data_IF_043245343972
#
_entry.id   IF_043245343972
#
_cell.length_a   1.000
_cell.length_b   1.000
_cell.length_c   1.000
_cell.angle_alpha   90.00
_cell.angle_beta   90.00
_cell.angle_gamma   90.00
#
_symmetry.space_group_name_H-M   'P 1'
#
loop_
_entity.id
_entity.type
_entity.pdbx_description
1 polymer ?
#
# COMPACT_ATOMS: atom_id res chain seq x y z
N UNK A 1 -6.37 -8.79 5.47
CA UNK A 1 -5.19 -8.05 5.22
C UNK A 1 -5.65 -6.42 5.95
N UNK A 2 -4.47 -6.24 6.54
CA UNK A 2 -5.02 -4.73 7.05
C UNK A 2 -3.62 -3.74 6.46
N UNK A 3 -3.66 -3.03 6.11
CA UNK A 3 -2.81 -1.83 4.88
C UNK A 3 -2.65 -0.56 5.63
N UNK A 4 -1.83 0.28 5.84
CA UNK A 4 -1.82 2.29 6.09
C UNK A 4 -0.70 2.29 4.74
N UNK A 5 -1.79 3.40 4.57
CA UNK A 5 -1.03 4.26 3.37
C UNK A 5 -0.93 5.76 3.68
N UNK A 6 0.03 6.78 3.43
CA UNK A 6 0.04 7.75 3.17
C UNK A 6 0.45 8.16 2.10
N UNK A 7 0.15 9.99 1.27
CA UNK A 7 0.07 9.81 0.10
C UNK A 7 0.99 11.03 -0.23
N UNK A 8 1.93 10.74 -1.34
CA UNK A 8 2.84 12.36 -1.70
C UNK A 8 2.13 12.43 -2.72
N UNK A 9 2.27 14.23 -2.51
CA UNK A 9 1.77 15.28 -4.15
C UNK A 9 2.73 15.13 -4.90
N UNK A 10 2.55 14.89 -6.27
CA UNK A 10 3.13 14.94 -7.03
C UNK A 10 3.38 16.67 -7.65
N UNK A 11 4.53 17.18 -7.20
CA UNK A 11 4.08 18.53 -7.41
C UNK A 11 4.60 18.96 -9.16
N UNK A 12 5.28 17.97 -10.25
CA UNK A 12 5.43 18.23 -11.28
C UNK A 12 4.28 18.47 -12.27
N UNK A 13 3.09 17.94 -12.02
CA UNK A 13 1.59 17.98 -12.93
C UNK A 13 1.01 19.50 -12.94
N UNK A 14 1.47 20.40 -12.08
CA UNK A 14 1.13 21.72 -12.07
C UNK A 14 1.53 22.77 -12.77
N UNK A 15 -0.05 22.92 -14.15
CA UNK A 15 -0.27 24.04 -14.57
C UNK A 15 -0.25 25.54 -13.86
N UNK A 16 0.81 26.45 -14.35
CA UNK A 16 1.06 28.14 -13.56
C UNK A 16 -0.35 28.54 -13.47
N UNK A 17 -1.44 28.24 -14.03
CA UNK A 17 -2.52 28.87 -14.74
C UNK A 17 -3.80 28.38 -13.97
N UNK A 18 -3.65 27.43 -12.79
CA UNK A 18 -4.91 27.45 -12.03
C UNK A 18 -4.95 28.59 -10.82
N UNK A 19 -5.97 29.15 -11.18
CA UNK A 19 -6.45 30.10 -10.01
C UNK A 19 -7.38 29.23 -9.11
N UNK A 20 -6.79 29.69 -7.85
CA UNK A 20 -7.54 28.64 -6.58
C UNK A 20 -9.49 28.95 -6.66
N UNK A 21 -10.03 28.08 -6.68
CA UNK A 21 -11.64 28.86 -6.88
C UNK A 21 -11.56 29.57 -5.55
N UNK A 22 -11.78 30.55 -5.30
CA UNK A 22 -12.31 31.29 -4.82
C UNK A 22 -13.73 31.12 -4.11
N UNK A 23 -14.24 31.50 -2.56
CA UNK A 23 -15.45 31.41 -2.44
C UNK A 23 -16.61 31.56 -2.96
N UNK A 24 -17.85 30.87 -3.08
CA UNK A 24 -18.91 31.60 -4.27
C UNK A 24 -18.38 31.40 -5.90
N UNK A 25 -17.41 30.84 -6.13
CA UNK A 25 -17.33 30.51 -7.58
C UNK A 25 -16.97 28.82 -7.29
N UNK A 26 -18.71 27.98 -8.21
CA UNK A 26 -19.02 27.22 -8.77
C UNK A 26 -18.46 25.97 -8.17
N UNK A 27 -18.61 25.38 -7.35
CA UNK A 27 -19.27 24.00 -6.81
C UNK A 27 -18.62 23.03 -6.90
N UNK A 28 -17.44 23.49 -5.21
CA UNK A 28 -17.14 21.80 -4.82
C UNK A 28 -18.37 21.39 -4.70
N UNK A 29 -19.24 21.26 -5.01
CA UNK A 29 -20.68 20.37 -4.79
C UNK A 29 -20.80 19.74 -5.76
N UNK A 30 -19.82 19.96 -7.13
CA UNK A 30 -19.65 18.59 -8.33
C UNK A 30 -18.23 18.45 -8.07
N UNK A 31 -18.14 18.48 -7.23
CA UNK A 31 -16.26 17.65 -6.13
C UNK A 31 -16.98 16.03 -6.25
N UNK A 32 -16.12 15.61 -6.62
CA UNK A 32 -16.11 13.77 -6.49
C UNK A 32 -14.54 13.44 -5.90
N UNK A 33 -14.40 12.91 -4.62
CA UNK A 33 -13.48 11.79 -4.57
C UNK A 33 -13.28 10.98 -4.20
N UNK A 34 -12.51 9.70 -5.30
CA UNK A 34 -12.36 8.80 -5.64
C UNK A 34 -11.36 8.04 -4.68
N UNK A 35 -11.06 6.92 -3.74
CA UNK A 35 -9.53 6.42 -3.66
C UNK A 35 -9.78 5.31 -4.39
N UNK A 36 -8.60 4.84 -4.91
CA UNK A 36 -8.58 3.62 -5.89
C UNK A 36 -7.53 2.85 -4.81
N UNK A 37 -7.43 1.11 -5.19
CA UNK A 37 -6.56 0.01 -4.58
C UNK A 37 -6.49 -0.67 -6.15
N UNK A 38 -5.28 0.14 -6.49
CA UNK A 38 -4.63 -0.46 -7.59
C UNK A 38 -3.72 -2.24 -7.30
N UNK A 39 -4.05 -2.81 -8.26
CA UNK A 39 -3.26 -4.62 -8.06
C UNK A 39 -3.16 -4.99 -9.46
N UNK A 40 -1.96 -5.81 -9.66
CA UNK A 40 -1.49 -6.44 -10.63
C UNK A 40 -2.09 -7.69 -10.88
N UNK A 41 -1.99 -8.60 -9.10
CA UNK A 41 -2.09 -9.77 -9.21
C UNK A 41 -3.04 -10.23 -7.84
N UNK A 42 -3.30 -11.28 -7.71
CA UNK A 42 -4.11 -12.34 -6.30
C UNK A 42 -3.58 -13.30 -6.36
N UNK A 43 -3.49 -13.67 -5.00
CA UNK A 43 -3.48 -15.65 -4.35
C UNK A 43 -4.76 -15.80 -4.24
N UNK A 44 -5.21 -16.72 -4.64
CA UNK A 44 -6.44 -17.54 -3.88
C UNK A 44 -7.54 -17.53 -4.80
N UNK A 45 -8.72 -17.76 -4.56
CA UNK A 45 -9.96 -17.56 -5.33
C UNK A 45 -10.01 -16.45 -6.04
N UNK A 46 -10.31 -16.38 -7.79
CA UNK A 46 -10.58 -15.35 -8.14
C UNK A 46 -12.00 -14.51 -8.13
N UNK A 47 -12.84 -15.59 -7.49
CA UNK A 47 -14.44 -15.24 -7.47
C UNK A 47 -14.57 -15.07 -6.06
N UNK A 48 -14.33 -15.71 -4.65
CA UNK A 48 -14.62 -15.59 -3.72
C UNK A 48 -15.12 -13.42 -3.25
N UNK A 49 -16.35 -13.70 -3.09
CA UNK A 49 -16.54 -12.37 -2.27
C UNK A 49 -15.45 -12.12 -1.36
N UNK A 50 -15.12 -10.46 -1.74
CA UNK A 50 -14.89 -10.07 -0.62
C UNK A 50 -15.01 -8.76 -0.11
N UNK A 51 -14.69 -8.31 0.88
CA UNK A 51 -15.47 -6.78 1.54
C UNK A 51 -13.96 -6.32 2.15
N UNK A 52 -13.86 -4.72 2.05
CA UNK A 52 -12.98 -3.86 2.73
C UNK A 52 -13.72 -3.21 2.83
N UNK A 53 -13.24 -2.46 4.44
CA UNK A 53 -13.42 -0.93 4.57
C UNK A 53 -12.18 -0.39 4.67
N UNK A 54 -12.14 0.88 4.45
CA UNK A 54 -11.42 2.29 4.36
C UNK A 54 -11.94 3.02 5.21
N UNK A 55 -10.81 3.51 6.40
CA UNK A 55 -10.81 4.77 7.50
C UNK A 55 -9.51 5.73 7.08
N UNK A 56 -10.19 6.36 7.79
CA UNK A 56 -9.01 7.86 7.75
C UNK A 56 -8.63 7.82 9.29
N UNK A 57 -7.01 7.82 9.18
CA UNK A 57 -6.39 7.75 10.62
C UNK A 57 -6.52 9.08 11.15
N UNK A 58 -7.44 10.20 11.44
CA UNK A 58 -7.66 11.34 11.70
C UNK A 58 -7.80 11.31 13.40
N UNK A 59 -7.48 10.31 14.24
CA UNK A 59 -7.13 10.31 15.51
C UNK A 59 -5.85 10.54 15.83
N UNK A 60 -5.87 11.17 16.94
CA UNK A 60 -4.41 11.26 17.61
C UNK A 60 -4.57 10.31 18.51
N UNK A 61 -3.15 9.72 18.74
CA UNK A 61 -3.03 8.67 19.97
C UNK A 61 -3.60 9.59 21.49
N UNK A 62 -3.65 8.76 22.11
CA UNK A 62 -4.19 9.12 23.53
C UNK A 62 -2.81 9.45 24.32
N UNK A 63 -2.80 10.72 25.13
CA UNK A 63 -2.20 10.78 25.95
C UNK A 63 -0.65 11.74 25.15
N UNK A 64 -0.42 11.36 23.84
CA UNK A 64 0.79 11.79 22.91
C UNK A 64 0.43 13.18 22.24
N UNK A 65 -0.97 13.21 21.92
CA UNK A 65 -1.57 14.11 21.01
C UNK A 65 -0.88 13.83 19.43
N UNK A 66 -0.42 12.93 19.24
CA UNK A 66 0.42 12.73 17.86
C UNK A 66 -0.32 12.01 17.10
N UNK A 67 -0.18 11.87 15.57
CA UNK A 67 -0.85 11.32 14.19
C UNK A 67 -0.25 10.03 14.10
N UNK A 68 -0.31 8.68 13.71
CA UNK A 68 0.24 7.84 13.24
C UNK A 68 1.19 8.00 12.77
N UNK A 69 2.14 8.48 12.19
CA UNK A 69 2.96 8.83 11.18
C UNK A 69 3.94 9.69 11.87
N UNK A 70 4.13 9.75 13.02
CA UNK A 70 4.74 10.16 14.48
C UNK A 70 4.86 8.50 14.91
N UNK A 71 4.24 7.35 14.97
CA UNK A 71 4.55 6.62 15.81
C UNK A 71 5.88 6.14 15.52
N UNK A 72 6.87 5.61 16.09
CA UNK A 72 8.10 4.93 16.01
C UNK A 72 8.02 3.73 15.12
N UNK A 73 7.04 2.75 15.10
CA UNK A 73 6.13 1.59 14.42
C UNK A 73 5.46 1.70 13.19
N UNK A 74 5.35 3.10 12.52
CA UNK A 74 4.89 3.74 11.54
C UNK A 74 5.01 2.83 10.21
N UNK A 75 6.55 2.82 10.32
CA UNK A 75 7.27 1.73 9.27
C UNK A 75 7.24 0.00 9.06
N UNK A 76 6.69 -0.52 10.32
CA UNK A 76 6.69 -1.58 10.77
C UNK A 76 5.48 -2.46 11.02
N UNK A 77 5.69 -3.94 10.68
CA UNK A 77 4.52 -5.01 10.64
C UNK A 77 3.61 -4.66 11.84
N UNK A 78 3.85 -3.99 12.90
CA UNK A 78 3.76 -4.39 14.28
C UNK A 78 3.01 -3.13 15.00
N UNK A 79 2.60 -1.82 13.83
CA UNK A 79 2.02 -0.63 13.85
C UNK A 79 0.06 -1.17 14.28
N UNK A 80 -0.60 -0.53 15.53
CA UNK A 80 -1.87 -0.98 15.96
C UNK A 80 -2.20 0.59 15.05
N UNK A 81 -2.74 0.51 14.18
CA UNK A 81 -4.13 1.55 13.44
C UNK A 81 -4.95 1.99 14.58
N UNK A 82 -5.31 0.79 15.57
CA UNK A 82 -6.95 1.02 16.30
C UNK A 82 -6.27 2.16 17.14
N UNK A 83 -5.15 2.80 17.62
CA UNK A 83 -4.78 3.67 17.93
C UNK A 83 -4.86 5.06 17.47
N UNK A 84 -5.42 5.00 16.17
CA UNK A 84 -5.11 6.06 15.15
C UNK A 84 -6.50 6.61 13.92
N UNK A 85 -7.56 5.83 14.81
CA UNK A 85 -9.04 6.01 13.90
C UNK A 85 -9.98 5.32 14.40
N UNK A 86 -11.71 5.65 14.82
CA UNK A 86 -12.40 5.31 14.87
C UNK A 86 -13.45 4.57 13.99
N UNK A 87 -14.37 3.48 14.16
CA UNK A 87 -14.52 2.72 13.23
C UNK A 87 -16.13 3.15 13.12
N UNK A 88 -16.44 4.18 13.25
CA UNK A 88 -17.98 4.63 13.37
C UNK A 88 -17.68 5.72 12.75
N UNK A 89 -16.59 6.93 12.66
CA UNK A 89 -16.74 8.65 12.48
C UNK A 89 -15.62 8.15 11.69
N UNK A 90 -14.71 7.84 11.47
CA UNK A 90 -13.55 7.83 10.37
C UNK A 90 -13.65 6.96 9.21
N UNK A 91 -14.96 6.19 9.23
CA UNK A 91 -15.38 5.44 7.87
C UNK A 91 -15.38 6.14 6.77
N UNK A 92 -14.74 5.90 5.75
CA UNK A 92 -14.58 6.24 4.74
C UNK A 92 -15.38 5.39 3.68
N UNK A 93 -15.91 4.46 3.62
CA UNK A 93 -16.78 3.28 3.01
C UNK A 93 -16.10 2.66 3.21
N UNK A 94 -16.93 1.37 2.62
CA UNK A 94 -17.14 -0.72 2.50
C UNK A 94 -17.12 -0.89 0.95
N UNK A 95 -16.56 -1.55 0.72
CA UNK A 95 -16.45 -2.01 -0.72
C UNK A 95 -16.57 -3.59 -1.02
N UNK A 96 -17.98 -4.68 -1.53
CA UNK A 96 -17.83 -5.32 -1.78
C UNK A 96 -16.85 -5.60 -3.01
N UNK A 97 -16.15 -6.90 -3.48
CA UNK A 97 -15.27 -7.13 -4.56
C UNK A 97 -14.96 -7.92 -4.79
N UNK A 98 -14.47 -9.05 -5.90
CA UNK A 98 -13.66 -10.09 -6.36
C UNK A 98 -12.72 -9.99 -6.89
N UNK A 99 -11.70 -10.63 -7.14
CA UNK A 99 -10.41 -10.09 -7.68
C UNK A 99 -10.66 -10.46 -9.03
N UNK A 100 -11.24 -10.58 -9.75
CA UNK A 100 -11.56 -10.65 -11.15
C UNK A 100 -13.16 -9.87 -10.87
N UNK A 101 -13.30 -8.62 -11.42
CA UNK A 101 -14.53 -7.97 -11.71
C UNK A 101 -15.25 -8.45 -12.97
N UNK A 102 -16.25 -9.26 -12.54
CA UNK A 102 -17.15 -9.73 -14.16
C UNK A 102 -18.16 -8.35 -14.35
N UNK A 103 -18.02 -7.54 -13.85
CA UNK A 103 -18.57 -6.14 -14.02
C UNK A 103 -18.18 -5.66 -15.58
N UNK A 104 -17.01 -5.91 -15.67
CA UNK A 104 -16.13 -5.38 -16.57
C UNK A 104 -16.07 -6.63 -17.60
N UNK A 105 -16.29 -6.44 -19.26
CA UNK A 105 -16.46 -7.07 -20.16
C UNK A 105 -15.11 -7.82 -20.46
N UNK A 106 -14.75 -9.18 -21.17
CA UNK A 106 -13.62 -9.91 -21.05
C UNK A 106 -13.01 -8.82 -22.26
N UNK A 107 -13.19 -8.60 -23.37
CA UNK A 107 -12.56 -7.52 -24.19
C UNK A 107 -11.82 -6.17 -23.43
N UNK A 108 -12.36 -5.79 -22.77
CA UNK A 108 -11.57 -4.48 -21.73
C UNK A 108 -11.01 -5.22 -20.92
N UNK A 109 -11.13 -6.58 -19.79
CA UNK A 109 -10.31 -7.02 -19.17
C UNK A 109 -8.83 -7.18 -19.74
N UNK A 110 -8.97 -7.93 -20.99
CA UNK A 110 -7.58 -8.74 -21.79
C UNK A 110 -7.14 -7.47 -22.52
N UNK A 111 -7.46 -6.04 -22.41
CA UNK A 111 -6.12 -5.58 -22.65
C UNK A 111 -5.19 -5.47 -21.91
N UNK A 112 -3.63 -5.17 -22.46
CA UNK A 112 -2.76 -4.79 -22.08
C UNK A 112 -2.80 -3.89 -21.11
N UNK A 113 -3.32 -2.29 -21.02
CA UNK A 113 -4.25 -1.64 -20.31
C UNK A 113 -4.64 -1.67 -19.73
N UNK A 114 -5.58 -2.65 -19.45
CA UNK A 114 -6.29 -2.72 -17.97
C UNK A 114 -5.49 -3.08 -17.18
N UNK A 115 -5.82 -2.71 -15.42
CA UNK A 115 -5.51 -2.72 -14.36
C UNK A 115 -6.29 -2.78 -13.86
N UNK A 116 -6.44 -4.06 -12.73
CA UNK A 116 -7.94 -3.98 -12.14
C UNK A 116 -7.49 -3.18 -10.72
N UNK A 117 -8.40 -2.60 -10.15
CA UNK A 117 -8.64 -1.69 -9.03
C UNK A 117 -9.97 -1.94 -8.00
N UNK A 118 -9.78 -2.10 -7.02
CA UNK A 118 -10.98 -1.89 -6.01
C UNK A 118 -10.91 -0.14 -5.32
N UNK A 119 -11.97 0.23 -5.87
CA UNK A 119 -12.63 2.15 -5.84
C UNK A 119 -14.00 1.71 -4.56
N UNK A 120 -13.61 3.03 -4.00
CA UNK A 120 -13.97 3.84 -2.88
C UNK A 120 -14.40 5.04 -3.19
N UNK A 121 -16.01 5.52 -3.48
CA UNK A 121 -16.21 6.93 -3.43
C UNK A 121 -16.44 7.41 -2.49
N UNK A 122 -15.82 8.65 -2.08
CA UNK A 122 -16.31 9.54 -0.39
C UNK A 122 -17.71 9.78 -0.60
N UNK A 123 -18.64 9.79 0.32
CA UNK A 123 -19.61 10.57 0.45
C UNK A 123 -19.59 12.09 -0.05
N UNK A 124 -20.88 12.48 0.17
CA UNK A 124 -20.55 13.64 -0.50
C UNK A 124 -20.16 15.23 0.51
N UNK A 125 -20.57 14.56 1.93
CA UNK A 125 -19.82 15.70 3.21
C UNK A 125 -18.69 15.42 2.96
N UNK A 126 -18.06 14.41 3.06
CA UNK A 126 -16.80 14.37 3.58
C UNK A 126 -15.84 14.88 2.21
N UNK A 127 -16.56 14.70 0.85
CA UNK A 127 -16.04 15.02 -0.19
C UNK A 127 -15.99 17.05 -0.45
N UNK A 128 -17.46 17.58 0.31
CA UNK A 128 -17.16 18.73 0.37
C UNK A 128 -16.13 19.29 1.24
N UNK A 129 -16.36 18.74 2.42
CA UNK A 129 -14.84 19.54 3.53
C UNK A 129 -13.53 18.88 2.65
N UNK A 130 -13.66 17.96 2.47
CA UNK A 130 -11.63 17.51 1.91
C UNK A 130 -11.36 18.29 0.95
N UNK A 131 -12.72 18.33 0.11
CA UNK A 131 -12.29 19.17 -1.34
C UNK A 131 -11.76 20.81 -1.41
N UNK A 132 -12.78 21.18 -0.38
CA UNK A 132 -12.67 22.59 0.08
C UNK A 132 -10.87 22.71 0.74
N UNK A 133 -10.27 22.20 1.44
CA UNK A 133 -9.14 22.12 2.19
C UNK A 133 -8.04 21.66 0.86
N UNK A 134 -8.51 20.86 0.04
CA UNK A 134 -7.52 20.53 -0.83
C UNK A 134 -7.62 21.40 -1.83
N UNK A 135 -8.41 21.88 -2.26
CA UNK A 135 -8.47 22.69 -3.21
C UNK A 135 -8.17 24.44 -2.84
N UNK A 136 -8.05 24.54 -1.90
CA UNK A 136 -7.78 26.05 -1.26
C UNK A 136 -6.62 26.27 -0.89
N UNK A 137 -5.73 25.34 -0.79
CA UNK A 137 -4.22 25.43 -0.55
C UNK A 137 -3.67 25.20 -1.48
N UNK A 138 -4.39 25.21 -2.94
CA UNK A 138 -3.31 25.16 -3.93
C UNK A 138 -2.30 24.91 -4.03
N UNK A 139 -1.69 24.11 -4.59
CA UNK A 139 -0.04 23.98 -5.40
C UNK A 139 1.18 24.53 -4.66
N UNK A 140 1.46 24.90 -3.50
CA UNK A 140 2.47 25.43 -3.00
C UNK A 140 3.84 24.34 -3.13
N UNK A 141 5.09 24.52 -2.39
CA UNK A 141 6.18 23.74 -2.48
C UNK A 141 5.99 22.89 -1.03
N UNK A 142 5.03 23.35 0.33
CA UNK A 142 4.47 23.23 1.21
C UNK A 142 3.21 22.09 1.62
N UNK A 143 2.58 21.97 0.34
CA UNK A 143 1.42 21.13 0.38
C UNK A 143 1.68 19.75 0.38
N UNK A 144 2.50 18.97 0.49
CA UNK A 144 3.23 17.66 1.04
C UNK A 144 2.87 17.28 2.92
N UNK A 145 3.87 18.59 3.42
CA UNK A 145 3.34 18.78 4.96
C UNK A 145 2.04 19.30 5.60
N UNK A 146 1.27 20.06 4.11
CA UNK A 146 -0.11 20.48 4.56
C UNK A 146 -1.38 19.13 4.43
N UNK A 147 -0.78 18.63 3.60
CA UNK A 147 -1.56 17.74 3.15
C UNK A 147 -1.91 16.28 4.10
N UNK A 148 -0.55 16.27 5.13
CA UNK A 148 -1.26 15.15 6.36
C UNK A 148 -2.06 16.21 6.89
N UNK A 149 -1.58 17.23 7.13
CA UNK A 149 -2.45 18.30 8.11
C UNK A 149 -4.62 17.86 7.72
N UNK A 150 -4.41 17.79 6.39
CA UNK A 150 -5.84 17.72 5.94
C UNK A 150 -6.19 16.07 5.54
N UNK A 151 -5.54 15.55 5.35
CA UNK A 151 -5.53 13.71 5.50
C UNK A 151 -4.62 13.11 6.14
N UNK A 152 -4.82 12.93 7.43
CA UNK A 152 -3.55 12.11 7.76
C UNK A 152 -2.91 10.74 7.48
N UNK A 153 -4.10 10.05 6.87
CA UNK A 153 -3.34 8.85 5.97
C UNK A 153 -4.87 8.04 6.34
N UNK A 154 -4.91 6.69 5.47
CA UNK A 154 -5.62 5.84 4.77
C UNK A 154 -5.25 4.47 5.74
N UNK A 155 -6.22 4.37 6.02
CA UNK A 155 -6.23 2.61 6.86
C UNK A 155 -7.23 1.84 5.75
N UNK A 156 -6.75 0.52 5.56
CA UNK A 156 -7.72 -0.29 5.02
C UNK A 156 -7.68 -1.80 5.36
N UNK A 157 -8.87 -2.47 5.43
CA UNK A 157 -9.02 -3.57 6.42
C UNK A 157 -9.71 -4.37 5.32
N UNK A 158 -9.27 -5.89 5.05
CA UNK A 158 -10.69 -7.04 5.03
C UNK A 158 -11.24 -6.84 5.91
N UNK A 159 -12.81 -6.57 6.23
CA UNK A 159 -13.39 -7.08 6.79
C UNK A 159 -14.88 -8.65 6.66
N UNK A 160 -14.49 -8.75 5.58
CA UNK A 160 -15.25 -10.20 4.85
C UNK A 160 -14.58 -10.82 4.08
N UNK A 161 -14.53 -12.41 4.03
CA UNK A 161 -13.92 -13.31 3.34
C UNK A 161 -12.63 -13.09 3.08
N UNK A 162 -11.96 -14.45 2.82
CA UNK A 162 -11.05 -14.99 3.37
C UNK A 162 -10.00 -15.68 2.20
N UNK A 163 -11.12 -15.80 0.70
CA UNK A 163 -10.22 -16.62 -0.21
C UNK A 163 -9.24 -16.19 -0.65
N UNK A 164 -9.10 -14.47 -0.83
CA UNK A 164 -8.18 -14.24 -1.51
C UNK A 164 -7.35 -12.60 -1.16
N UNK A 165 -5.95 -12.72 -1.39
CA UNK A 165 -5.34 -11.70 -1.21
C UNK A 165 -5.09 -11.13 -2.44
N UNK A 166 -5.09 -9.70 -2.65
CA UNK A 166 -4.80 -8.49 -3.56
C UNK A 166 -3.14 -8.34 -2.70
N UNK A 167 -2.38 -8.58 -4.60
CA UNK A 167 -1.24 -7.18 -4.28
C UNK A 167 -1.35 -5.81 -4.83
N UNK A 168 -1.98 -5.09 -3.63
CA UNK A 168 -2.12 -3.65 -4.24
C UNK A 168 -0.46 -3.25 -3.80
N UNK A 169 -0.42 -2.60 -5.89
CA UNK A 169 1.29 -2.19 -6.35
C UNK A 169 0.77 -0.42 -6.04
N UNK A 170 -0.15 -0.08 -5.97
CA UNK A 170 -0.73 1.67 -6.07
C UNK A 170 -1.69 1.98 -5.09
N UNK A 171 -1.64 2.87 -4.59
CA UNK A 171 -2.85 3.29 -3.54
C UNK A 171 -3.00 5.16 -3.74
N UNK A 172 -4.31 5.56 -5.10
CA UNK A 172 -4.43 6.32 -5.32
C UNK A 172 -5.82 7.15 -5.12
N UNK A 173 -5.35 8.78 -4.64
CA UNK A 173 -6.88 9.25 -4.29
C UNK A 173 -7.08 10.53 -5.28
N UNK A 174 -8.11 10.55 -6.03
CA UNK A 174 -7.99 11.58 -6.97
C UNK A 174 -9.50 12.28 -6.58
N UNK A 175 -9.43 13.43 -6.54
CA UNK A 175 -10.34 14.55 -6.77
C UNK A 175 -10.50 15.24 -8.05
N UNK A 176 -12.06 14.77 -8.70
CA UNK A 176 -12.66 15.53 -9.87
C UNK A 176 -13.26 16.84 -9.04
N UNK A 177 -13.27 17.69 -9.64
CA UNK A 177 -14.05 19.08 -9.64
C UNK A 177 -14.34 19.58 -10.89
N UNK A 178 -15.31 20.36 -11.12
CA UNK A 178 -15.53 21.51 -12.50
C UNK A 178 -14.72 22.87 -11.73
N UNK A 179 -13.98 23.41 -12.68
CA UNK A 179 -13.44 24.40 -12.82
C UNK A 179 -13.42 25.66 -13.82
N UNK A 180 -13.65 26.69 -14.10
CA UNK A 180 -13.32 28.13 -15.56
C UNK A 180 -12.54 27.79 -15.96
N UNK A 181 -12.84 27.39 -17.53
CA UNK A 181 -11.50 27.53 -18.34
C UNK A 181 -11.07 28.50 -18.73
N UNK A 182 -9.97 28.70 -18.64
CA UNK A 182 -9.29 29.85 -18.81
C UNK A 182 -8.22 29.82 -20.40
N UNK A 183 -8.00 30.93 -20.21
CA UNK A 183 -7.14 30.82 -21.79
C UNK A 183 -5.76 30.42 -21.04
N UNK A 184 -4.88 29.95 -21.90
CA UNK A 184 -3.33 29.46 -21.42
C UNK A 184 -2.48 30.75 -21.43
N UNK A 185 -2.55 31.26 -22.20
CA UNK A 185 -1.68 32.74 -22.25
C UNK A 185 -2.31 33.80 -21.39
N UNK A 186 -3.49 34.45 -21.33
CA UNK A 186 -4.16 35.28 -20.40
C UNK A 186 -4.04 35.17 -19.32
N UNK A 187 -4.84 33.90 -19.16
CA UNK A 187 -5.30 33.21 -17.96
C UNK A 187 -6.98 33.96 -17.46
N UNK A 188 -7.26 34.89 -19.15
CA UNK A 188 -9.08 35.10 -18.82
C UNK A 188 -9.73 34.06 -18.82
N UNK A 189 -11.10 34.18 -18.32
CA UNK A 189 -12.22 33.15 -18.34
C UNK A 189 -12.71 32.87 -19.53
N UNK A 190 -12.38 31.81 -19.80
CA UNK A 190 -13.32 32.03 -21.40
C UNK A 190 -14.57 31.54 -21.12
N UNK A 191 -15.87 32.15 -22.64
CA UNK A 191 -16.66 31.89 -22.52
C UNK A 191 -16.99 31.20 -23.58
N UNK A 192 -18.73 30.53 -23.55
CA UNK A 192 -19.20 29.99 -24.51
C UNK A 192 -20.00 30.72 -25.60
N UNK A 193 -20.50 30.75 -26.91
CA UNK A 193 -21.33 31.32 -27.19
C UNK A 193 -22.54 32.17 -27.28
N UNK A 194 -22.86 31.29 -26.06
CA UNK A 194 -24.25 32.05 -25.43
C UNK A 194 -23.69 33.27 -24.15
N UNK A 195 -22.32 33.62 -24.14
CA UNK A 195 -22.21 34.69 -23.01
C UNK A 195 -21.49 34.08 -21.39
N UNK A 196 -22.09 32.66 -21.12
CA UNK A 196 -21.89 32.47 -20.29
C UNK A 196 -20.20 31.46 -20.16
N UNK A 197 -20.21 31.55 -19.00
CA UNK A 197 -18.49 31.17 -17.65
C UNK A 197 -18.36 29.75 -19.36
N UNK A 198 -17.29 29.27 -19.46
CA UNK A 198 -16.94 28.08 -19.79
C UNK A 198 -16.50 27.19 -18.84
N UNK A 199 -16.95 26.11 -18.05
CA UNK A 199 -16.50 25.01 -17.49
C UNK A 199 -15.69 23.69 -17.93
N UNK A 200 -15.33 23.23 -17.59
CA UNK A 200 -14.13 22.09 -17.85
C UNK A 200 -14.15 21.16 -16.85
N UNK A 201 -14.01 19.86 -16.58
CA UNK A 201 -13.31 19.12 -15.57
C UNK A 201 -12.06 19.20 -15.24
N UNK A 202 -11.63 19.79 -14.33
CA UNK A 202 -10.19 18.93 -13.85
C UNK A 202 -9.73 17.64 -12.19
N UNK A 203 -9.05 18.00 -12.35
CA UNK A 203 -8.77 16.55 -11.64
C UNK A 203 -7.20 16.49 -10.65
N UNK A 204 -7.33 16.12 -9.50
CA UNK A 204 -5.87 15.94 -9.28
C UNK A 204 -5.60 14.79 -8.23
N UNK A 205 -4.62 13.77 -8.36
CA UNK A 205 -4.12 12.86 -8.04
C UNK A 205 -3.39 12.68 -6.94
N UNK A 206 -3.10 11.91 -5.75
CA UNK A 206 -2.36 12.09 -4.70
C UNK A 206 -2.04 10.29 -4.58
N UNK A 207 -0.86 10.16 -5.29
CA UNK A 207 -0.85 8.28 -4.70
C UNK A 207 0.54 8.48 -3.70
N UNK A 208 -0.03 6.99 -3.10
CA UNK A 208 1.32 6.44 -2.46
C UNK A 208 2.35 5.80 -3.03
N UNK A 209 3.63 6.68 -2.75
CA UNK A 209 4.55 5.96 -3.90
C UNK A 209 6.17 5.72 -2.52
N UNK A 210 6.89 5.40 -2.95
CA UNK A 210 8.04 4.71 -1.65
C UNK A 210 8.74 5.73 -0.75
N UNK A 211 8.46 7.06 -1.22
CA UNK A 211 9.05 8.44 -0.38
C UNK A 211 7.92 8.57 0.72
N UNK A 212 6.35 8.02 0.83
CA UNK A 212 5.72 7.91 2.35
C UNK A 212 5.58 6.84 2.63
N UNK A 213 5.17 7.14 3.96
CA UNK A 213 4.98 5.85 4.75
C UNK A 213 3.94 4.98 4.35
N UNK A 214 4.23 3.43 4.00
CA UNK A 214 3.42 2.72 4.05
C UNK A 214 3.99 1.15 4.55
N UNK A 215 2.64 0.59 5.60
CA UNK A 215 2.75 -0.67 6.13
C UNK A 215 2.09 -1.62 6.19
N UNK A 216 1.88 -2.68 6.26
CA UNK A 216 0.98 -4.09 6.15
C UNK A 216 1.29 -4.39 7.81
N UNK A 217 0.25 -4.29 8.52
CA UNK A 217 -0.11 -5.11 9.67
C UNK A 217 -0.24 -6.21 9.46
N UNK A 218 0.64 -7.25 9.72
CA UNK A 218 1.10 -7.97 9.67
C UNK A 218 0.62 -9.25 11.00
N UNK A 219 -0.43 -10.11 10.93
CA UNK A 219 -0.60 -10.90 12.16
C UNK A 219 -0.53 -12.39 11.83
N UNK A 220 0.34 -13.31 12.72
CA UNK A 220 0.56 -14.74 12.96
C UNK A 220 -0.10 -15.36 13.35
N UNK A 221 -1.02 -16.02 12.68
CA UNK A 221 -1.98 -17.24 13.78
C UNK A 221 -1.14 -18.11 14.71
N UNK A 222 -1.88 -18.84 15.40
CA UNK A 222 -1.31 -19.53 16.37
C UNK A 222 -0.47 -20.51 15.68
N UNK A 223 -0.50 -21.41 14.73
CA UNK A 223 -0.32 -22.19 13.70
C UNK A 223 1.55 -22.24 13.77
N UNK A 224 1.68 -20.93 13.69
CA UNK A 224 3.14 -20.05 13.54
C UNK A 224 3.81 -20.99 14.82
N UNK A 225 3.37 -20.85 16.12
CA UNK A 225 4.40 -21.68 17.09
C UNK A 225 4.73 -23.81 16.82
N UNK A 226 3.20 -24.11 16.23
CA UNK A 226 3.46 -25.35 15.22
C UNK A 226 4.70 -25.38 14.68
N UNK A 227 4.55 -24.79 13.87
CA UNK A 227 5.67 -24.67 12.73
C UNK A 227 6.94 -24.72 13.61
N UNK A 228 7.51 -23.56 14.43
CA UNK A 228 8.50 -23.26 15.24
C UNK A 228 8.95 -24.52 15.35
N UNK A 229 7.75 -25.18 16.55
CA UNK A 229 8.59 -26.47 16.88
C UNK A 229 8.77 -27.76 16.73
N UNK A 230 8.14 -28.00 15.34
CA UNK A 230 8.49 -28.91 14.32
C UNK A 230 9.83 -29.21 14.38
N UNK A 231 10.39 -30.39 14.53
CA UNK A 231 11.68 -31.60 14.66
C UNK A 231 12.64 -32.05 13.65
N UNK A 232 11.54 -32.07 12.36
CA UNK A 232 11.87 -32.63 11.43
C UNK A 232 12.07 -31.66 10.22
N UNK A 233 11.39 -30.60 10.06
CA UNK A 233 11.71 -29.49 9.28
C UNK A 233 11.47 -28.21 9.87
N UNK A 234 12.51 -27.37 8.96
CA UNK A 234 11.99 -25.58 9.42
C UNK A 234 11.50 -24.79 8.01
N UNK A 235 10.74 -23.75 8.56
CA UNK A 235 9.86 -22.79 8.17
C UNK A 235 10.44 -21.58 7.62
N UNK A 236 9.89 -21.09 6.40
CA UNK A 236 10.23 -19.87 6.31
C UNK A 236 9.08 -19.17 5.73
N UNK A 237 9.21 -17.91 6.48
CA UNK A 237 7.82 -17.05 5.98
C UNK A 237 8.31 -15.45 5.82
N UNK A 238 7.91 -15.26 5.00
CA UNK A 238 8.32 -13.85 4.87
C UNK A 238 6.49 -13.14 3.97
N UNK A 239 6.19 -11.77 4.24
CA UNK A 239 6.90 -11.02 5.40
C UNK A 239 6.48 -11.28 6.99
N UNK A 240 7.21 -10.65 7.74
CA UNK A 240 6.67 -10.47 8.96
C UNK A 240 7.03 -12.08 10.02
N UNK A 241 8.07 -13.13 9.43
CA UNK A 241 8.15 -14.04 9.10
C UNK A 241 8.94 -15.01 10.33
N UNK A 242 9.24 -16.08 10.27
CA UNK A 242 10.04 -17.32 10.54
C UNK A 242 10.98 -16.92 9.30
N UNK A 243 12.30 -17.40 10.61
CA UNK A 243 13.75 -17.23 9.60
C UNK A 243 14.16 -18.84 10.27
N UNK A 244 14.93 -19.41 9.65
CA UNK A 244 15.74 -20.71 10.04
C UNK A 244 17.10 -20.45 10.25
N UNK A 245 17.51 -20.84 11.09
CA UNK A 245 19.65 -20.30 12.01
C UNK A 245 19.83 -21.57 11.46
N UNK A 246 21.06 -21.61 10.77
CA UNK A 246 21.40 -22.92 10.71
C UNK A 246 23.17 -22.69 11.09
N UNK A 247 23.12 -23.46 11.98
CA UNK A 247 24.82 -23.47 12.69
C UNK A 247 26.08 -24.78 11.80
N UNK A 248 26.87 -23.72 10.78
CA UNK A 248 27.76 -24.75 10.15
C UNK A 248 29.31 -24.68 11.37
N UNK A 249 29.33 -26.33 11.86
CA UNK A 249 30.37 -26.48 12.85
C UNK A 249 31.85 -26.45 12.03
N UNK A 250 32.04 -25.04 11.43
CA UNK A 250 33.21 -25.10 10.49
C UNK A 250 34.62 -25.43 11.40
N UNK A 251 34.56 -25.61 12.47
CA UNK A 251 35.75 -25.85 13.49
C UNK A 251 35.92 -27.63 13.06
N UNK A 252 34.90 -28.36 13.81
CA UNK A 252 35.47 -29.67 13.07
C UNK A 252 35.85 -29.72 11.42
N UNK A 253 34.65 -29.04 10.81
CA UNK A 253 35.22 -29.16 9.61
C UNK A 253 36.59 -29.04 8.95
N UNK A 254 37.24 -28.03 9.55
CA UNK A 254 38.47 -27.83 9.03
C UNK A 254 39.49 -28.56 10.09
N UNK A 255 39.04 -29.19 11.01
CA UNK A 255 40.29 -30.18 11.88
C UNK A 255 39.90 -31.78 10.92
N UNK A 256 38.67 -32.08 10.47
CA UNK A 256 38.49 -33.48 9.59
C UNK A 256 39.61 -32.97 8.67
N UNK A 257 39.17 -31.99 8.02
CA UNK A 257 39.80 -31.79 6.26
C UNK A 257 41.64 -31.42 6.80
N UNK A 258 42.05 -30.94 7.40
CA UNK A 258 43.63 -30.93 7.92
C UNK A 258 44.34 -30.08 7.02
N UNK A 259 45.23 -30.22 6.45
CA UNK A 259 45.78 -29.98 5.02
C UNK A 259 45.38 -30.22 3.48
N UNK A 260 43.97 -30.34 3.60
CA UNK A 260 43.67 -30.71 2.36
C UNK A 260 42.93 -29.26 1.70
N UNK A 261 43.30 -28.72 0.59
CA UNK A 261 42.97 -28.12 -0.54
C UNK A 261 41.61 -28.29 -0.87
N UNK A 262 40.47 -27.38 -0.46
CA UNK A 262 39.42 -27.27 -0.77
C UNK A 262 38.82 -26.90 -2.30
N UNK A 263 38.23 -27.85 -3.40
CA UNK A 263 37.92 -27.43 -4.52
C UNK A 263 36.97 -26.39 -4.73
N UNK A 264 35.88 -26.95 -4.16
CA UNK A 264 34.36 -26.30 -3.82
C UNK A 264 33.97 -26.72 -2.27
N UNK A 265 32.96 -25.93 -1.88
CA UNK A 265 32.18 -25.97 -0.63
C UNK A 265 30.97 -25.71 -0.82
N UNK A 266 29.86 -27.24 -1.28
CA UNK A 266 28.24 -26.82 -1.57
C UNK A 266 26.97 -27.10 -0.26
N UNK A 267 26.04 -26.04 0.18
CA UNK A 267 25.22 -26.25 0.69
C UNK A 267 24.20 -26.46 0.28
N UNK A 268 23.62 -27.61 0.46
CA UNK A 268 21.98 -27.89 -0.29
C UNK A 268 21.33 -28.15 1.10
N UNK A 269 20.18 -27.19 0.50
CA UNK A 269 19.26 -26.90 1.31
C UNK A 269 17.66 -28.00 0.59
N UNK A 270 17.53 -29.21 1.01
CA UNK A 270 16.15 -29.45 0.32
C UNK A 270 15.23 -29.19 1.31
N UNK A 271 14.09 -28.93 0.15
CA UNK A 271 12.53 -28.80 0.44
C UNK A 271 11.75 -29.76 0.66
N UNK A 272 11.19 -29.16 2.06
CA UNK A 272 10.02 -30.33 2.25
C UNK A 272 8.77 -29.79 1.29
N UNK A 273 8.79 -31.30 0.75
CA UNK A 273 7.29 -31.10 -0.42
C UNK A 273 6.34 -32.02 0.45
N UNK A 274 5.73 -31.54 1.23
CA UNK A 274 4.32 -32.18 1.51
C UNK A 274 3.48 -32.43 0.46
N UNK A 275 3.15 -33.54 -0.22
CA UNK A 275 2.35 -33.64 -1.36
C UNK A 275 1.26 -33.86 -0.99
N UNK A 276 0.48 -32.90 -0.48
CA UNK A 276 -0.95 -32.43 -0.01
C UNK A 276 -2.13 -32.62 -1.83
N UNK A 277 -2.54 -33.16 -1.52
CA UNK A 277 -4.03 -34.10 -2.67
C UNK A 277 -4.71 -32.38 -3.07
N UNK A 278 -4.64 -31.36 -2.33
CA UNK A 278 -5.66 -29.86 -2.45
C UNK A 278 -5.07 -29.22 -2.82
N UNK A 279 -3.96 -29.19 -3.53
CA UNK A 279 -2.81 -27.89 -4.21
C UNK A 279 -3.89 -26.84 -5.07
N UNK A 280 -4.62 -26.69 -5.02
CA UNK A 280 -5.54 -25.71 -6.20
C UNK A 280 -5.08 -24.47 -5.74
N UNK A 281 -4.65 -23.85 -4.58
CA UNK A 281 -3.68 -22.80 -4.07
C UNK A 281 -2.63 -23.13 -3.09
N UNK A 282 -1.74 -23.84 -3.52
CA UNK A 282 -0.35 -24.19 -3.10
C UNK A 282 0.48 -22.57 -3.18
N UNK A 283 1.18 -22.32 -1.84
CA UNK A 283 2.34 -21.50 -2.06
C UNK A 283 3.26 -22.44 -3.26
N UNK A 284 3.88 -21.77 -4.26
CA UNK A 284 5.07 -21.93 -4.57
C UNK A 284 6.47 -21.76 -3.53
N UNK A 285 7.50 -22.53 -4.60
CA UNK A 285 8.80 -22.63 -3.89
C UNK A 285 9.58 -21.51 -3.88
N UNK A 286 9.95 -20.94 -3.31
CA UNK A 286 10.81 -19.32 -3.28
C UNK A 286 12.06 -19.72 -4.04
N UNK A 287 11.64 -18.73 -5.46
CA UNK A 287 13.11 -18.94 -6.79
C UNK A 287 14.51 -18.68 -5.65
N UNK A 288 13.87 -18.11 -4.89
CA UNK A 288 15.61 -17.67 -4.28
C UNK A 288 15.54 -17.75 -2.35
N UNK A 289 16.52 -17.83 -1.97
CA UNK A 289 16.49 -17.11 -0.47
C UNK A 289 17.54 -16.27 -0.07
N UNK A 290 17.59 -15.71 0.87
CA UNK A 290 19.17 -14.54 1.52
C UNK A 290 19.43 -15.59 2.42
N UNK A 291 20.59 -15.36 2.81
CA UNK A 291 21.34 -16.43 3.77
C UNK A 291 22.38 -14.82 4.55
N UNK A 292 21.94 -14.81 5.53
CA UNK A 292 22.66 -13.63 6.10
C UNK A 292 23.16 -14.16 7.45
N UNK A 293 24.55 -13.70 7.69
CA UNK A 293 25.31 -14.23 8.84
C UNK A 293 24.76 -13.09 10.08
N UNK A 294 24.28 -14.36 11.23
CA UNK A 294 23.40 -13.70 12.29
C UNK A 294 23.45 -12.41 13.43
N UNK A 295 25.09 -11.91 13.02
CA UNK A 295 25.29 -10.86 13.61
C UNK A 295 24.72 -9.90 12.85
N UNK A 296 24.80 -9.77 11.63
CA UNK A 296 24.29 -8.68 10.62
C UNK A 296 23.02 -8.51 10.49
N UNK A 297 22.19 -9.28 10.68
CA UNK A 297 20.67 -9.21 10.10
C UNK A 297 19.73 -8.07 10.26
N UNK A 298 19.91 -7.77 11.66
CA UNK A 298 19.07 -6.64 12.07
C UNK A 298 19.60 -5.41 11.50
N UNK A 299 20.98 -5.17 11.33
CA UNK A 299 21.16 -4.26 10.44
C UNK A 299 21.19 -4.03 8.96
N UNK A 300 20.74 -5.39 8.74
CA UNK A 300 21.17 -5.65 7.24
C UNK A 300 19.35 -4.80 6.68
N UNK A 301 18.30 -5.22 7.43
CA UNK A 301 16.90 -5.16 7.43
C UNK A 301 16.49 -3.42 8.01
N UNK A 302 17.07 -2.94 8.92
CA UNK A 302 17.39 -1.52 9.32
C UNK A 302 17.79 -0.67 8.30
N UNK A 303 19.10 -0.90 7.56
CA UNK A 303 19.84 -0.69 6.88
C UNK A 303 19.11 -0.41 4.68
N UNK A 304 18.31 -1.57 4.69
CA UNK A 304 17.87 -1.58 3.57
C UNK A 304 19.18 -2.35 2.82
N UNK A 305 19.99 -2.57 3.59
CA UNK A 305 21.16 -3.18 2.72
C UNK A 305 20.90 -4.50 1.75
N UNK A 306 21.81 -3.93 0.08
CA UNK A 306 21.69 -5.57 -0.61
C UNK A 306 22.29 -6.56 -0.21
N UNK A 307 22.64 -7.34 -0.78
CA UNK A 307 23.20 -8.59 -0.66
C UNK A 307 24.47 -8.34 -1.15
N UNK A 308 25.74 -8.30 -0.56
CA UNK A 308 27.06 -8.05 -1.11
C UNK A 308 28.11 -9.37 -1.22
N UNK A 309 27.68 -10.76 -0.76
CA UNK A 309 28.13 -12.27 -1.03
C UNK A 309 29.63 -12.01 0.34
N UNK A 310 29.25 -11.04 1.01
CA UNK A 310 30.37 -11.25 2.28
C UNK A 310 29.35 -11.58 3.39
N UNK A 311 28.60 -10.74 3.85
CA UNK A 311 27.75 -10.43 4.99
C UNK A 311 26.03 -11.06 4.82
N UNK A 312 25.71 -11.18 3.29
CA UNK A 312 24.52 -11.84 3.10
C UNK A 312 24.90 -12.20 1.84
#
# INVERSE_FOLDING_TARGET
>A
GKMIADFNNVEESVHKNYTTIKDGETSIGNCQINIYLWYDSYFGDSLTACRLSMYELDKKKEGTNEYWYKDPNAYYTNIDPDLYYDKETSLLGRKSYTAVDLSVSDSIRNLSTYTPYVKITLDKARTEELGKELLKEGRTKDLYKKFQDIFPGLYVESDYGDGTILYVNAVQMDVAFLEHARDSITGAKLRTSLGKDSVVYAGRSFTSTREVIQANKLENGTKIEECIDRKDCTYLKSPAGIFTEVTLPIEEISNTLGSDTLNAVKLSIPIYNEATSDKKFGMSVPRSVLLIRKKYKDDFFKNNELSDGIKS
#
